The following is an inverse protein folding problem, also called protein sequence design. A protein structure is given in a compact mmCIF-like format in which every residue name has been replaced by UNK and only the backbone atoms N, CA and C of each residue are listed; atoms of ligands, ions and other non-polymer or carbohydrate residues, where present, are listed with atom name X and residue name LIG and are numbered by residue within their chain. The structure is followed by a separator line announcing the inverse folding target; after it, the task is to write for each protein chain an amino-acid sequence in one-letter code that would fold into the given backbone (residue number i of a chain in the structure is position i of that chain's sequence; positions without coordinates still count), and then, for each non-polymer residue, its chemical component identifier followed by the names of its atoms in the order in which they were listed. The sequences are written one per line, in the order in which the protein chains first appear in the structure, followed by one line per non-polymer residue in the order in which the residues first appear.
data_IF_526304790566
#
_entry.id   IF_526304790566
#
_cell.length_a   1.000
_cell.length_b   1.000
_cell.length_c   1.000
_cell.angle_alpha   90.00
_cell.angle_beta   90.00
_cell.angle_gamma   90.00
#
_symmetry.space_group_name_H-M   'P 1'
#
loop_
_entity.id
_entity.type
_entity.pdbx_description
1 polymer ?
#
# COMPACT_ATOMS: atom_id res chain seq x y z
N UNK A 1 -6.70 20.26 12.89
CA UNK A 1 -7.59 19.83 11.86
C UNK A 1 -7.97 18.07 12.87
N UNK A 2 -8.81 17.45 12.34
CA UNK A 2 -9.48 15.91 12.53
C UNK A 2 -8.42 15.45 11.82
N UNK A 3 -8.19 14.44 12.71
CA UNK A 3 -7.18 13.37 12.15
C UNK A 3 -7.53 12.46 11.46
N UNK A 4 -7.39 12.29 9.84
CA UNK A 4 -7.96 11.43 9.21
C UNK A 4 -7.15 9.83 8.62
N UNK A 5 -7.74 8.92 8.91
CA UNK A 5 -7.12 7.12 8.75
C UNK A 5 -6.95 6.57 7.22
N UNK A 6 -5.58 6.41 7.30
CA UNK A 6 -4.60 6.19 6.21
C UNK A 6 -4.39 4.55 6.52
N UNK A 7 -4.36 4.07 4.83
CA UNK A 7 -3.66 2.78 4.56
C UNK A 7 -2.71 3.13 3.74
N UNK A 8 -1.40 2.84 4.04
CA UNK A 8 -0.53 3.13 2.75
C UNK A 8 -0.09 1.81 2.22
N UNK A 9 0.20 1.48 1.24
CA UNK A 9 1.24 -0.17 0.90
C UNK A 9 2.34 0.57 0.45
N UNK A 10 3.56 -0.29 0.91
CA UNK A 10 4.53 -0.03 0.47
C UNK A 10 5.66 -1.18 0.01
N UNK A 11 6.62 -1.46 -0.79
CA UNK A 11 7.45 -2.97 -1.34
C UNK A 11 8.87 -2.24 -1.33
N UNK A 12 9.49 -3.12 -1.52
CA UNK A 12 10.57 -3.59 -1.56
C UNK A 12 11.14 -4.80 -2.26
N UNK A 13 11.88 -4.49 -3.13
CA UNK A 13 12.71 -5.92 -3.61
C UNK A 13 12.98 -6.67 -2.43
N UNK A 14 13.21 -8.38 -3.13
CA UNK A 14 13.94 -8.94 -2.11
C UNK A 14 14.61 -10.16 -3.01
N UNK A 15 15.64 -10.69 -2.56
CA UNK A 15 16.17 -11.79 -3.05
C UNK A 15 15.43 -12.96 -3.16
N UNK A 16 14.97 -13.66 -4.50
CA UNK A 16 14.56 -14.91 -4.80
C UNK A 16 15.16 -16.24 -3.58
N UNK A 17 14.55 -16.65 -3.51
CA UNK A 17 15.04 -17.77 -3.13
C UNK A 17 16.00 -18.69 -4.43
N UNK A 18 16.87 -19.61 -3.91
CA UNK A 18 17.25 -20.49 -4.65
C UNK A 18 16.69 -21.03 -5.78
N UNK A 19 15.81 -21.69 -5.01
CA UNK A 19 14.25 -22.91 -6.41
C UNK A 19 13.78 -21.88 -7.34
N UNK A 20 13.25 -20.90 -6.63
CA UNK A 20 12.76 -20.02 -7.58
C UNK A 20 13.31 -19.31 -8.74
N UNK A 21 14.84 -19.43 -8.69
CA UNK A 21 15.85 -18.54 -9.54
C UNK A 21 16.23 -19.63 -10.18
N UNK A 22 16.32 -20.78 -9.94
CA UNK A 22 16.52 -22.10 -10.97
C UNK A 22 15.03 -22.27 -11.67
N UNK A 23 14.02 -21.86 -11.35
CA UNK A 23 12.56 -21.61 -11.64
C UNK A 23 12.94 -20.74 -12.83
N UNK A 24 13.23 -19.68 -12.82
CA UNK A 24 13.50 -18.31 -13.77
C UNK A 24 13.88 -18.94 -14.75
N UNK A 25 15.36 -19.68 -15.00
CA UNK A 25 15.79 -20.04 -16.36
C UNK A 25 14.89 -20.79 -17.27
N UNK A 26 13.97 -21.01 -16.80
CA UNK A 26 12.36 -21.96 -17.22
C UNK A 26 11.50 -20.75 -17.88
N UNK A 27 11.43 -19.86 -17.41
CA UNK A 27 10.38 -19.09 -17.11
C UNK A 27 10.14 -17.65 -17.93
N UNK A 28 12.25 -16.79 -18.22
CA UNK A 28 12.58 -16.28 -18.54
C UNK A 28 12.69 -14.97 -17.94
N UNK A 29 11.79 -14.92 -16.65
CA UNK A 29 12.27 -13.80 -15.84
C UNK A 29 11.40 -13.56 -14.37
N UNK A 30 11.82 -13.24 -13.26
CA UNK A 30 10.75 -12.42 -12.11
C UNK A 30 11.62 -11.87 -11.14
N UNK A 31 10.72 -11.50 -10.51
CA UNK A 31 11.25 -10.48 -9.52
C UNK A 31 10.31 -11.36 -7.72
N UNK A 32 11.19 -11.22 -6.81
CA UNK A 32 10.20 -11.06 -5.99
C UNK A 32 10.34 -9.87 -4.78
N UNK A 33 9.28 -9.43 -4.58
CA UNK A 33 9.08 -8.08 -3.49
C UNK A 33 8.54 -8.38 -2.54
N UNK A 34 9.05 -7.72 -1.19
CA UNK A 34 7.88 -7.51 -0.34
C UNK A 34 7.10 -6.65 -0.38
N UNK A 35 5.54 -6.90 0.32
CA UNK A 35 4.63 -5.75 0.43
C UNK A 35 4.33 -5.84 1.89
N UNK A 36 4.72 -4.38 2.41
CA UNK A 36 3.85 -4.66 3.72
C UNK A 36 2.99 -3.33 3.75
N UNK A 37 1.45 -3.71 4.64
CA UNK A 37 0.48 -2.10 4.51
C UNK A 37 0.88 -1.66 5.91
N UNK A 38 0.99 -0.65 5.86
CA UNK A 38 1.07 0.35 7.31
C UNK A 38 -0.61 0.84 7.24
N UNK A 39 -0.75 1.39 8.78
CA UNK A 39 -1.79 2.00 9.01
C UNK A 39 -1.47 3.23 9.70
N UNK A 40 -1.91 4.33 9.61
CA UNK A 40 -1.82 5.81 10.49
C UNK A 40 -2.85 6.42 10.25
N UNK A 41 -2.68 7.35 11.58
CA UNK A 41 -3.52 8.57 11.58
C UNK A 41 -2.98 9.99 11.49
N UNK A 42 -3.21 10.68 10.34
CA UNK A 42 -2.55 11.26 9.75
C UNK A 42 -3.68 13.03 9.53
N UNK A 43 -2.70 14.37 10.35
CA UNK A 43 -3.58 15.63 10.11
C UNK A 43 -3.28 15.82 8.57
N UNK A 44 -2.03 15.54 8.10
CA UNK A 44 -1.95 15.75 6.84
C UNK A 44 -0.80 14.67 6.24
N UNK A 45 -1.56 14.43 5.15
CA UNK A 45 -0.48 12.78 4.52
C UNK A 45 0.87 13.23 4.14
N UNK A 46 1.21 14.69 3.37
CA UNK A 46 2.23 15.09 2.95
C UNK A 46 3.55 14.97 4.12
N UNK A 47 2.96 15.22 5.52
CA UNK A 47 3.84 15.96 6.62
C UNK A 47 4.24 14.14 7.00
N UNK A 48 3.75 13.69 6.96
CA UNK A 48 3.64 12.19 6.99
C UNK A 48 4.40 11.49 6.23
N UNK A 49 4.61 11.86 4.76
CA UNK A 49 5.69 11.08 3.58
C UNK A 49 6.58 12.37 3.86
N UNK A 50 7.01 12.72 4.25
CA UNK A 50 8.08 13.80 4.31
C UNK A 50 8.88 13.11 5.45
N UNK A 51 8.74 13.41 6.63
CA UNK A 51 8.95 12.04 7.88
C UNK A 51 9.79 11.10 7.44
N UNK A 52 8.72 10.10 6.03
CA UNK A 52 9.40 8.56 6.01
C UNK A 52 10.35 9.24 4.84
N UNK A 53 10.37 9.93 4.27
CA UNK A 53 11.48 10.14 3.36
C UNK A 53 13.02 10.19 3.70
N UNK A 54 12.42 10.97 5.39
CA UNK A 54 13.74 11.39 5.71
C UNK A 54 13.86 10.04 6.81
N UNK A 55 13.68 8.87 6.48
CA UNK A 55 13.93 7.58 7.48
C UNK A 55 14.77 6.97 7.03
N UNK A 56 16.28 6.39 7.05
CA UNK A 56 17.13 5.63 6.00
C UNK A 56 16.38 4.04 6.22
N UNK A 57 16.02 3.46 6.62
CA UNK A 57 15.32 2.63 6.98
C UNK A 57 14.00 2.29 5.96
N UNK A 58 13.57 3.48 5.29
CA UNK A 58 12.57 3.87 4.25
C UNK A 58 12.90 4.04 2.86
N UNK A 59 14.41 4.33 3.10
CA UNK A 59 14.96 4.48 1.48
C UNK A 59 14.97 2.86 0.48
N UNK A 60 15.10 2.02 1.18
CA UNK A 60 14.47 0.44 0.12
C UNK A 60 13.33 0.63 -0.27
N UNK A 61 12.19 0.81 0.31
CA UNK A 61 10.78 1.15 0.27
C UNK A 61 10.31 2.06 -0.90
N UNK A 62 9.47 1.53 -1.59
CA UNK A 62 8.59 2.72 -2.30
C UNK A 62 7.15 2.24 -2.42
N UNK A 63 6.59 3.25 -2.14
CA UNK A 63 4.60 3.61 -1.71
C UNK A 63 4.10 3.29 -3.09
N UNK A 64 3.27 2.34 -2.86
CA UNK A 64 2.56 1.60 -4.15
C UNK A 64 1.28 1.88 -4.05
N UNK A 65 0.64 2.37 -2.91
CA UNK A 65 -0.59 2.53 -2.71
C UNK A 65 -1.18 3.05 -1.49
N UNK A 66 -1.88 4.31 -1.71
CA UNK A 66 -2.30 4.84 -0.34
C UNK A 66 -4.27 5.67 -0.65
N UNK A 67 -4.58 4.94 1.00
CA UNK A 67 -5.91 4.82 0.74
C UNK A 67 -6.43 5.29 2.04
N UNK A 68 -7.20 6.79 1.79
CA UNK A 68 -8.45 7.23 3.09
C UNK A 68 -9.47 6.54 3.12
N UNK A 69 -9.50 5.93 4.70
CA UNK A 69 -10.42 4.99 4.51
C UNK A 69 -11.48 5.84 5.82
N UNK A 70 -11.06 6.77 6.56
CA UNK A 70 -12.40 7.52 7.26
C UNK A 70 -13.31 7.96 6.44
N UNK A 71 -12.93 8.41 5.26
CA UNK A 71 -14.18 8.98 4.54
C UNK A 71 -15.20 7.44 4.25
N UNK A 72 -16.46 8.00 4.10
CA UNK A 72 -17.35 7.00 3.41
C UNK A 72 -16.79 7.26 1.69
N UNK A 73 -16.38 6.49 0.96
CA UNK A 73 -15.55 6.24 -0.19
C UNK A 73 -16.66 5.82 -1.24
N UNK A 74 -18.27 5.77 -0.68
CA UNK A 74 -19.57 5.86 -1.55
C UNK A 74 -19.44 7.18 -3.01
N UNK A 75 -18.90 8.02 -2.73
CA UNK A 75 -18.36 8.57 -4.11
C UNK A 75 -17.65 8.50 -5.09
N UNK A 76 -17.08 7.38 -4.57
CA UNK A 76 -15.71 6.62 -5.34
C UNK A 76 -16.03 5.87 -6.12
N UNK A 77 -17.55 5.11 -5.59
CA UNK A 77 -17.54 3.88 -5.84
C UNK A 77 -18.61 3.96 -7.56
N UNK A 78 -18.32 5.09 -8.22
CA UNK A 78 -19.40 5.59 -9.56
C UNK A 78 -20.93 5.75 -8.73
N UNK A 79 -21.77 6.44 -9.35
CA UNK A 79 -23.22 6.08 -9.32
C UNK A 79 -24.02 4.70 -9.26
N UNK A 80 -23.06 4.04 -9.71
CA UNK A 80 -24.05 2.50 -10.08
C UNK A 80 -23.32 1.40 -8.98
N UNK A 81 -22.76 1.79 -7.75
CA UNK A 81 -22.44 0.52 -6.29
C UNK A 81 -24.13 1.18 -5.44
N UNK A 82 -24.56 0.15 -5.77
CA UNK A 82 -25.60 -0.26 -4.77
C UNK A 82 -25.32 -0.97 -3.69
N UNK A 83 -25.13 -0.31 -2.20
CA UNK A 83 -24.67 -1.15 -1.34
C UNK A 83 -25.54 -1.19 -0.82
N UNK A 84 -26.00 -3.30 -1.01
CA UNK A 84 -26.53 -3.86 -0.53
C UNK A 84 -26.71 -3.87 1.53
N UNK A 85 -27.69 -3.12 1.40
CA UNK A 85 -28.11 -2.98 2.94
C UNK A 85 -28.49 -4.08 3.36
N UNK A 86 -27.59 -4.75 4.07
CA UNK A 86 -27.72 -5.97 5.27
C UNK A 86 -28.61 -5.62 6.19
N UNK A 87 -29.89 -5.22 6.10
CA UNK A 87 -30.83 -5.19 6.92
C UNK A 87 -31.44 -6.54 7.35
N UNK A 88 -30.93 -7.30 8.18
CA UNK A 88 -31.65 -8.31 8.62
C UNK A 88 -32.04 -8.26 10.43
#
# INVERSE_FOLDING_TARGET
MEKKKYQVRIRKDVTLSPEIQESLALLGGGTATQIQTLYGNFENIHEAFEKMASMPEMEEYEIISVILYDSDNSDQLGEDYEWDDEND
#
